data_IF_209408443716
#
_entry.id   IF_209408443716
#
_cell.length_a   1.000
_cell.length_b   1.000
_cell.length_c   1.000
_cell.angle_alpha   90.00
_cell.angle_beta   90.00
_cell.angle_gamma   90.00
#
_symmetry.space_group_name_H-M   'P 1'
#
loop_
_entity.id
_entity.type
_entity.pdbx_description
1 polymer ?
#
# COMPACT_ATOMS: atom_id res chain seq x y z
N UNK A 1 -32.99 -33.75 -9.09
CA UNK A 1 -31.53 -32.69 -9.79
C UNK A 1 -31.24 -31.51 -9.81
N UNK A 2 -32.42 -30.74 -9.98
CA UNK A 2 -32.60 -29.30 -9.77
C UNK A 2 -32.36 -28.46 -8.60
N UNK A 3 -32.46 -29.12 -7.71
CA UNK A 3 -32.40 -29.14 -6.22
C UNK A 3 -31.16 -28.97 -5.54
N UNK A 4 -30.18 -30.14 -5.93
CA UNK A 4 -28.99 -30.64 -5.71
C UNK A 4 -27.97 -29.60 -6.42
N UNK A 5 -28.09 -28.96 -7.68
CA UNK A 5 -27.40 -27.93 -8.73
C UNK A 5 -27.81 -26.34 -7.61
N UNK A 6 -29.14 -25.98 -7.25
CA UNK A 6 -28.98 -25.02 -6.56
C UNK A 6 -28.62 -25.37 -5.05
N UNK A 7 -27.96 -26.01 -4.47
CA UNK A 7 -27.42 -25.83 -3.23
C UNK A 7 -25.86 -26.09 -3.34
N UNK A 8 -25.71 -26.53 -4.20
CA UNK A 8 -24.15 -26.55 -4.49
C UNK A 8 -23.81 -24.99 -5.06
N UNK A 9 -25.21 -24.53 -6.30
CA UNK A 9 -24.74 -23.34 -6.29
C UNK A 9 -24.91 -22.49 -5.20
N UNK A 10 -25.73 -21.98 -4.18
CA UNK A 10 -25.89 -21.47 -3.08
C UNK A 10 -24.09 -21.47 -2.22
N UNK A 11 -23.78 -22.82 -2.02
CA UNK A 11 -22.49 -23.02 -1.35
C UNK A 11 -21.54 -22.43 -1.97
N UNK A 12 -21.13 -22.30 -3.09
CA UNK A 12 -20.03 -21.90 -4.73
C UNK A 12 -20.34 -20.18 -3.99
N UNK A 13 -21.46 -19.83 -4.10
CA UNK A 13 -21.83 -18.59 -3.91
C UNK A 13 -21.25 -17.60 -2.98
N UNK A 14 -21.79 -18.65 -1.18
CA UNK A 14 -21.53 -18.21 -0.14
C UNK A 14 -19.54 -18.16 0.06
N UNK A 15 -19.28 -19.04 -0.58
CA UNK A 15 -17.80 -19.25 -0.44
C UNK A 15 -17.13 -18.42 -0.96
N UNK A 16 -17.03 -18.08 -2.40
CA UNK A 16 -17.12 -16.62 -2.92
C UNK A 16 -16.85 -15.07 -2.56
N UNK A 17 -18.43 -15.36 -1.52
CA UNK A 17 -18.40 -13.82 -1.16
C UNK A 17 -17.34 -13.87 0.58
N UNK A 18 -17.51 -14.95 0.68
CA UNK A 18 -16.25 -15.00 2.18
C UNK A 18 -15.44 -15.16 1.82
N UNK A 19 -14.66 -15.59 0.76
CA UNK A 19 -13.34 -15.35 0.21
C UNK A 19 -13.05 -13.75 -0.25
N UNK A 20 -14.09 -13.25 -0.75
CA UNK A 20 -13.82 -11.58 -1.23
C UNK A 20 -14.20 -11.00 -0.03
N UNK A 21 -14.82 -10.94 1.36
CA UNK A 21 -14.47 -10.38 2.38
C UNK A 21 -13.36 -10.02 2.82
N UNK A 22 -13.01 -11.56 3.20
CA UNK A 22 -11.26 -11.80 3.87
C UNK A 22 -10.00 -10.83 3.33
N UNK A 23 -10.53 -10.94 1.64
CA UNK A 23 -9.72 -10.14 1.18
C UNK A 23 -9.22 -9.03 1.42
N UNK A 24 -10.56 -8.32 1.07
CA UNK A 24 -10.84 -6.49 1.15
C UNK A 24 -10.40 -6.46 2.44
N UNK A 25 -10.78 -7.13 3.82
CA UNK A 25 -10.35 -6.68 5.32
C UNK A 25 -8.87 -6.92 5.43
N UNK A 26 -7.96 -8.05 4.73
CA UNK A 26 -7.37 -8.19 4.91
C UNK A 26 -6.34 -6.48 4.18
N UNK A 27 -6.54 -6.34 2.92
CA UNK A 27 -6.07 -4.81 2.10
C UNK A 27 -6.36 -3.79 3.02
N UNK A 28 -7.49 -3.56 3.41
CA UNK A 28 -7.81 -2.67 4.55
C UNK A 28 -7.11 -2.39 5.68
N UNK A 29 -6.53 -3.45 6.08
CA UNK A 29 -5.63 -3.74 6.96
C UNK A 29 -4.11 -3.42 7.15
N UNK A 30 -4.13 -3.65 5.80
CA UNK A 30 -2.79 -3.57 5.20
C UNK A 30 -2.30 -1.75 4.71
N UNK A 31 -3.86 -1.25 4.78
CA UNK A 31 -3.73 -0.21 3.88
C UNK A 31 -3.62 1.42 5.21
N UNK A 32 -4.54 0.79 6.30
CA UNK A 32 -4.12 0.97 7.40
C UNK A 32 -3.23 1.08 8.61
N UNK A 33 -2.00 0.21 7.83
CA UNK A 33 -1.00 -0.40 8.82
C UNK A 33 0.32 1.28 8.07
N UNK A 34 0.26 0.97 6.95
CA UNK A 34 1.02 1.71 6.08
C UNK A 34 0.31 3.63 6.29
N UNK A 35 -0.93 3.56 6.38
CA UNK A 35 -1.08 5.04 6.70
C UNK A 35 0.10 5.72 8.29
N UNK A 36 -0.77 4.39 8.82
CA UNK A 36 -0.31 4.73 10.52
C UNK A 36 1.61 4.70 10.19
N UNK A 37 2.10 4.51 9.75
CA UNK A 37 3.53 3.65 9.66
C UNK A 37 4.00 5.05 8.58
N UNK A 38 3.49 6.04 7.80
CA UNK A 38 3.94 7.08 6.94
C UNK A 38 3.63 8.49 8.45
N UNK A 39 2.85 7.85 9.13
CA UNK A 39 2.47 9.14 10.24
C UNK A 39 3.43 9.33 11.44
N UNK A 40 3.86 7.87 11.56
CA UNK A 40 5.12 7.65 12.79
C UNK A 40 6.21 8.39 12.05
N UNK A 41 6.43 8.30 10.86
CA UNK A 41 7.54 8.95 10.26
C UNK A 41 7.73 10.18 10.26
N UNK A 42 6.44 10.79 9.68
CA UNK A 42 6.45 11.91 9.91
C UNK A 42 6.75 13.07 10.99
N UNK A 43 6.48 12.40 12.37
CA UNK A 43 6.47 12.65 13.31
C UNK A 43 7.66 12.77 13.99
N UNK A 44 8.56 11.24 13.38
CA UNK A 44 9.95 11.17 13.54
C UNK A 44 10.68 12.50 13.12
N UNK A 45 10.64 12.81 11.43
CA UNK A 45 11.39 13.62 10.88
C UNK A 45 11.15 15.07 11.49
N UNK A 46 9.93 15.28 12.17
CA UNK A 46 9.52 17.24 13.09
C UNK A 46 10.00 16.55 13.78
N UNK A 47 10.53 15.37 14.99
CA UNK A 47 11.31 15.65 16.14
C UNK A 47 12.76 15.99 15.68
N UNK A 48 13.45 15.09 14.29
CA UNK A 48 14.87 15.58 14.15
C UNK A 48 14.83 16.89 13.52
N UNK A 49 13.80 17.24 13.38
CA UNK A 49 14.35 18.86 12.61
C UNK A 49 13.85 19.98 13.73
N UNK A 50 13.58 19.37 15.01
CA UNK A 50 13.53 20.70 15.82
C UNK A 50 14.83 20.13 16.47
N UNK A 51 15.24 19.19 17.02
CA UNK A 51 16.76 18.56 17.36
C UNK A 51 17.49 19.58 16.66
N UNK A 52 18.11 19.34 15.26
CA UNK A 52 19.32 20.03 14.41
C UNK A 52 18.43 21.97 14.37
N UNK A 53 17.63 22.51 14.80
CA UNK A 53 17.88 23.70 15.20
C UNK A 53 17.79 23.95 16.51
N UNK A 54 17.58 23.12 17.51
CA UNK A 54 18.26 23.42 18.96
C UNK A 54 19.62 23.33 19.21
N UNK A 55 20.24 22.43 18.11
CA UNK A 55 21.59 21.98 17.71
C UNK A 55 22.35 23.35 17.70
N UNK A 56 21.91 24.16 16.28
CA UNK A 56 22.68 25.15 15.46
C UNK A 56 22.42 26.07 16.53
N UNK A 57 21.71 26.37 17.61
CA UNK A 57 22.18 27.17 18.90
C UNK A 57 23.05 27.10 19.76
N UNK A 58 23.28 26.01 19.51
CA UNK A 58 24.37 25.66 20.54
C UNK A 58 26.01 25.72 20.07
N UNK A 59 26.83 26.56 20.88
CA UNK A 59 28.31 26.80 20.80
C UNK A 59 29.11 25.76 20.77
N UNK A 60 28.52 25.02 20.84
CA UNK A 60 29.85 23.56 21.13
C UNK A 60 29.53 22.14 20.12
N UNK A 61 30.68 22.30 19.16
CA UNK A 61 30.16 21.08 18.11
C UNK A 61 30.80 19.99 19.02
N UNK A 62 29.63 19.50 19.58
CA UNK A 62 30.10 17.68 20.84
C UNK A 62 30.41 16.84 19.49
N UNK A 63 31.02 15.98 19.71
CA UNK A 63 31.33 14.99 19.18
C UNK A 63 29.96 13.82 18.97
N UNK A 64 29.34 14.00 19.88
CA UNK A 64 28.10 13.59 19.72
C UNK A 64 26.77 13.98 18.55
N UNK A 65 26.88 15.59 18.35
CA UNK A 65 26.05 16.56 17.67
C UNK A 65 26.47 15.53 16.12
N UNK A 66 27.63 15.46 15.68
CA UNK A 66 28.54 15.20 14.76
C UNK A 66 28.20 14.06 13.83
N UNK A 67 28.09 12.77 14.89
CA UNK A 67 27.21 11.16 14.96
C UNK A 67 25.90 11.31 14.33
N UNK A 68 25.13 12.19 15.04
CA UNK A 68 23.87 12.21 15.40
C UNK A 68 23.05 12.60 13.92
N UNK A 69 23.84 13.95 13.30
CA UNK A 69 23.63 13.98 12.30
C UNK A 69 23.77 13.66 11.10
N UNK A 70 24.78 12.56 11.10
CA UNK A 70 25.00 11.57 10.10
C UNK A 70 24.49 10.72 10.32
N UNK A 71 23.69 9.97 11.36
CA UNK A 71 22.15 8.80 11.47
C UNK A 71 21.32 9.92 10.70
N UNK A 72 21.13 11.18 11.43
CA UNK A 72 19.77 11.70 10.24
C UNK A 72 19.81 11.86 9.19
N UNK A 73 20.76 12.03 8.71
CA UNK A 73 21.04 11.92 6.85
C UNK A 73 21.06 10.49 6.40
N UNK A 74 21.52 9.61 6.95
CA UNK A 74 21.69 8.08 6.52
C UNK A 74 19.93 7.43 6.93
N UNK A 75 19.20 8.09 7.26
CA UNK A 75 17.93 7.50 7.73
C UNK A 75 16.97 8.70 7.32
N UNK A 76 17.16 9.61 6.50
CA UNK A 76 16.55 10.47 5.71
C UNK A 76 16.69 10.06 3.89
N UNK A 77 17.93 9.60 3.51
CA UNK A 77 17.98 8.56 2.42
C UNK A 77 17.24 7.58 2.44
N UNK A 78 17.76 6.69 3.52
CA UNK A 78 16.48 5.05 3.60
C UNK A 78 15.42 5.93 3.44
N UNK A 79 14.04 6.70 4.20
CA UNK A 79 13.01 6.99 3.63
C UNK A 79 12.81 7.31 2.47
N UNK A 80 13.97 8.11 1.94
CA UNK A 80 13.20 8.69 0.34
C UNK A 80 13.09 7.68 -0.34
N UNK A 81 14.35 6.77 -0.45
CA UNK A 81 14.65 5.63 -1.32
C UNK A 81 12.82 4.63 -1.23
N UNK A 82 12.83 4.16 0.22
CA UNK A 82 11.80 3.55 0.18
C UNK A 82 10.43 4.12 -0.33
N UNK A 83 10.39 5.68 0.04
CA UNK A 83 8.98 6.47 -0.53
C UNK A 83 9.26 6.52 -1.93
N UNK A 84 10.16 6.23 -2.45
CA UNK A 84 10.87 5.97 -4.13
C UNK A 84 9.95 4.82 -4.63
N UNK A 85 10.07 4.10 -4.10
CA UNK A 85 10.20 2.51 -4.74
C UNK A 85 8.50 2.42 -4.44
N UNK A 86 8.30 2.89 -3.12
CA UNK A 86 6.44 2.77 -3.12
C UNK A 86 5.71 3.46 -3.93
N UNK A 87 6.12 4.97 -4.72
CA UNK A 87 5.81 5.71 -5.53
C UNK A 87 5.73 4.49 -7.32
N UNK A 88 6.89 4.41 -6.94
CA UNK A 88 7.33 3.51 -8.53
C UNK A 88 6.08 2.18 -8.48
N UNK A 89 5.52 1.62 -7.55
CA UNK A 89 5.26 0.06 -6.78
C UNK A 89 3.86 0.75 -7.56
N UNK A 90 3.22 1.58 -6.34
CA UNK A 90 1.97 1.85 -6.62
C UNK A 90 1.61 2.48 -8.18
N UNK A 91 2.36 2.99 -8.65
CA UNK A 91 2.20 3.48 -10.14
C UNK A 91 2.35 2.06 -11.13
N UNK A 92 3.20 1.87 -10.79
CA UNK A 92 3.26 0.16 -11.67
C UNK A 92 2.01 -0.74 -11.79
N UNK A 93 1.61 -1.19 -10.39
CA UNK A 93 0.27 -1.24 -9.75
C UNK A 93 -0.93 -1.08 -10.65
N UNK A 94 -1.07 -0.05 -10.20
CA UNK A 94 -2.30 0.98 -10.80
C UNK A 94 -2.37 0.69 -12.33
N UNK A 95 -1.20 0.66 -13.25
CA UNK A 95 -1.33 0.55 -14.66
C UNK A 95 -1.58 -0.89 -15.24
N UNK A 96 -0.57 -1.94 -14.47
CA UNK A 96 -1.21 -3.47 -14.36
C UNK A 96 -2.86 -3.42 -13.82
N UNK A 97 -3.08 -3.02 -13.04
CA UNK A 97 -4.75 -3.23 -12.61
C UNK A 97 -5.37 -2.21 -13.84
N UNK A 98 -5.33 -1.54 -14.35
CA UNK A 98 -5.80 -0.87 -15.76
C UNK A 98 -6.14 -1.66 -16.64
N UNK A 99 -5.15 -1.72 -16.81
CA UNK A 99 -4.40 -3.00 -18.22
C UNK A 99 -5.71 -4.50 -17.80
N UNK A 100 -5.54 -4.95 -16.78
CA UNK A 100 -6.16 -6.42 -16.54
C UNK A 100 -7.55 -5.97 -16.19
N UNK A 101 -8.85 -4.99 -15.51
CA UNK A 101 -9.42 -4.30 -16.00
C UNK A 101 -10.07 -4.82 -17.05
N UNK A 102 -9.45 -4.00 -18.50
CA UNK A 102 -9.76 -3.61 -19.67
C UNK A 102 -9.84 -4.74 -20.34
N UNK A 103 -8.91 -5.61 -20.43
CA UNK A 103 -8.71 -6.99 -20.70
C UNK A 103 -10.04 -8.09 -20.50
N UNK A 104 -10.39 -8.19 -18.73
CA UNK A 104 -11.29 -8.74 -17.93
C UNK A 104 -12.76 -7.63 -18.75
N UNK A 105 -12.80 -6.38 -19.16
CA UNK A 105 -14.07 -6.12 -19.50
C UNK A 105 -14.33 -6.60 -20.87
N UNK A 106 -12.86 -6.71 -22.32
CA UNK A 106 -13.08 -7.11 -23.22
C UNK A 106 -13.88 -8.53 -23.56
N UNK A 107 -12.85 -9.60 -22.82
CA UNK A 107 -13.31 -10.82 -22.29
C UNK A 107 -14.75 -11.16 -21.76
N UNK A 108 -15.63 -10.61 -21.07
CA UNK A 108 -17.05 -10.59 -20.75
C UNK A 108 -17.78 -9.47 -22.00
N UNK A 109 -17.16 -8.40 -22.71
CA UNK A 109 -18.30 -8.63 -23.85
C UNK A 109 -18.62 -9.31 -24.95
N UNK A 110 -16.83 -10.40 -25.11
CA UNK A 110 -17.00 -10.49 -26.10
C UNK A 110 -18.00 -11.87 -26.03
N UNK A 111 -18.25 -12.85 -24.83
CA UNK A 111 -18.70 -13.64 -23.99
C UNK A 111 -20.75 -13.49 -23.95
N UNK A 112 -20.37 -12.12 -23.56
CA UNK A 112 -22.06 -11.31 -23.81
C UNK A 112 -22.26 -11.42 -25.50
N UNK A 113 -21.40 -10.83 -26.41
CA UNK A 113 -21.64 -10.92 -27.25
C UNK A 113 -22.46 -12.83 -27.92
N UNK A 114 -21.42 -13.62 -27.84
CA UNK A 114 -21.29 -14.96 -28.35
C UNK A 114 -22.80 -15.60 -27.80
N UNK A 115 -23.46 -14.88 -26.40
CA UNK A 115 -24.20 -15.62 -25.83
C UNK A 115 -25.89 -14.79 -26.62
N UNK A 116 -25.78 -13.91 -27.44
CA UNK A 116 -26.62 -12.93 -28.36
C UNK A 116 -26.98 -13.97 -29.37
N UNK A 117 -25.94 -14.60 -29.58
CA UNK A 117 -25.88 -15.06 -31.19
C UNK A 117 -26.87 -16.67 -30.98
#
# INVERSE_FOLDING_TARGET
MAETVLSMARSMLGGAISKAASAAANEMSLLMGVRKDIWFIKDELATMQAFLVAAEGMKKKDMLLKVWAEQVRELSYNIEDCLGEFMVHVASQSLSRKLMKLKHQHQIAVQIRDLKS
#
